data_IF_061493568853
#
_entry.id   IF_061493568853
#
_cell.length_a   1.000
_cell.length_b   1.000
_cell.length_c   1.000
_cell.angle_alpha   90.00
_cell.angle_beta   90.00
_cell.angle_gamma   90.00
#
_symmetry.space_group_name_H-M   'P 1'
#
loop_
_entity.id
_entity.type
_entity.pdbx_description
1 polymer ?
#
# COMPACT_ATOMS: atom_id res chain seq x y z
N UNK A 1 -7.22 -12.35 -8.13
CA UNK A 1 -6.95 -10.87 -8.18
C UNK A 1 -5.62 -10.95 -8.11
N UNK A 2 -4.40 -9.72 -9.14
CA UNK A 2 -3.36 -9.44 -8.79
C UNK A 2 -2.98 -8.25 -7.92
N UNK A 3 -2.34 -8.42 -6.51
CA UNK A 3 -2.23 -7.54 -5.72
C UNK A 3 -0.71 -6.66 -6.38
N UNK A 4 -0.92 -5.55 -6.60
CA UNK A 4 0.12 -5.07 -6.90
C UNK A 4 1.21 -4.74 -5.81
N UNK A 5 2.68 -4.60 -5.76
CA UNK A 5 3.36 -4.04 -4.21
C UNK A 5 2.96 -2.63 -4.11
N UNK A 6 3.15 -2.53 -2.58
CA UNK A 6 2.70 -1.63 -2.06
C UNK A 6 3.78 -1.30 -0.80
N UNK A 7 4.06 0.08 0.21
CA UNK A 7 4.94 0.72 0.29
C UNK A 7 4.07 1.04 1.93
N UNK A 8 2.84 0.80 2.15
CA UNK A 8 1.42 1.38 2.83
C UNK A 8 0.97 0.19 3.67
N UNK A 9 0.04 0.56 5.03
CA UNK A 9 -0.47 -0.07 5.46
C UNK A 9 -2.13 0.05 5.03
N UNK A 10 -2.71 -1.18 4.77
CA UNK A 10 -4.62 -0.53 4.90
C UNK A 10 -5.00 -1.31 6.12
N UNK A 11 -6.15 -0.98 6.32
CA UNK A 11 -7.42 -1.95 7.13
C UNK A 11 -8.37 -1.85 6.40
N UNK A 12 -8.69 -3.51 6.38
CA UNK A 12 -9.43 -4.09 5.14
C UNK A 12 -10.96 -4.67 5.77
N UNK A 13 -12.58 -4.31 5.37
CA UNK A 13 -13.31 -4.96 5.89
C UNK A 13 -13.99 -5.60 4.95
N UNK A 14 -14.40 -6.95 5.08
CA UNK A 14 -15.41 -7.24 4.34
C UNK A 14 -16.24 -8.27 4.58
N UNK A 15 -17.56 -8.41 3.74
CA UNK A 15 -18.62 -9.80 3.98
C UNK A 15 -18.05 -10.26 3.10
N UNK A 16 -18.70 -11.83 3.60
CA UNK A 16 -18.12 -12.88 2.40
C UNK A 16 -19.41 -13.90 3.48
N UNK A 17 -20.71 -14.38 2.56
CA UNK A 17 -21.23 -14.88 3.41
C UNK A 17 -22.21 -15.20 4.61
N UNK A 18 -22.69 -13.23 4.55
CA UNK A 18 -22.96 -12.74 5.43
C UNK A 18 -22.35 -12.82 6.76
N UNK A 19 -20.71 -12.94 6.84
CA UNK A 19 -19.83 -12.99 8.08
C UNK A 19 -19.37 -11.22 7.31
N UNK A 20 -18.98 -10.79 9.04
CA UNK A 20 -18.15 -9.90 8.78
C UNK A 20 -16.15 -10.19 8.57
N UNK A 21 -15.84 -9.80 8.33
CA UNK A 21 -14.30 -10.24 8.77
C UNK A 21 -13.53 -8.86 8.81
N UNK A 22 -12.36 -8.95 9.25
CA UNK A 22 -11.55 -7.60 9.06
C UNK A 22 -9.79 -7.87 9.26
N UNK A 23 -9.11 -7.18 8.49
CA UNK A 23 -7.86 -7.37 8.27
C UNK A 23 -6.89 -6.04 8.66
N UNK A 24 -5.88 -6.07 9.41
CA UNK A 24 -4.81 -4.85 8.93
C UNK A 24 -3.71 -5.72 7.85
N UNK A 25 -3.19 -5.29 6.68
CA UNK A 25 -2.56 -5.86 5.91
C UNK A 25 -1.50 -4.93 6.03
N UNK A 26 -0.21 -5.53 5.88
CA UNK A 26 0.94 -5.23 5.80
C UNK A 26 1.28 -4.39 4.58
N UNK A 27 2.61 -3.86 4.25
CA UNK A 27 3.03 -3.49 3.23
C UNK A 27 3.63 -5.13 1.83
N UNK A 28 3.69 -4.48 0.85
CA UNK A 28 3.43 -6.00 -0.65
C UNK A 28 4.97 -5.58 -0.78
N UNK A 29 6.37 -6.05 -0.70
CA UNK A 29 7.44 -6.00 -0.99
C UNK A 29 7.35 -6.15 -2.86
N UNK A 30 6.35 -7.25 -3.51
CA UNK A 30 6.33 -7.64 -4.15
C UNK A 30 4.83 -8.17 -4.73
N UNK A 31 4.57 -8.07 -5.78
CA UNK A 31 3.48 -8.44 -6.49
C UNK A 31 3.09 -9.57 -5.90
N UNK A 32 1.99 -10.07 -5.43
CA UNK A 32 1.15 -11.60 -4.84
C UNK A 32 -0.57 -11.65 -5.68
N UNK A 33 -0.67 -13.21 -5.17
CA UNK A 33 -1.67 -13.09 -5.58
C UNK A 33 -2.87 -12.92 -4.81
N UNK A 34 -3.72 -12.09 -4.54
CA UNK A 34 -4.98 -11.78 -3.34
C UNK A 34 -6.19 -12.80 -3.82
N UNK A 35 -6.45 -13.94 -3.13
CA UNK A 35 -7.51 -14.42 -3.52
C UNK A 35 -9.47 -12.94 -3.29
N UNK A 36 -9.76 -13.19 -3.95
CA UNK A 36 -10.80 -12.18 -3.66
C UNK A 36 -12.45 -13.40 -3.74
N UNK A 37 -13.24 -13.57 -2.47
CA UNK A 37 -13.92 -14.49 -2.85
C UNK A 37 -14.98 -14.23 -3.72
N UNK A 38 -15.26 -14.78 -4.19
CA UNK A 38 -16.81 -14.26 -5.18
C UNK A 38 -17.83 -13.49 -4.26
N UNK A 39 -18.58 -13.00 -4.28
CA UNK A 39 -19.68 -11.97 -4.06
C UNK A 39 -19.57 -11.65 -2.95
N UNK A 40 -18.00 -11.27 -2.57
CA UNK A 40 -17.39 -10.20 -1.30
C UNK A 40 -17.81 -8.76 -1.27
N UNK A 41 -18.28 -8.21 -0.61
CA UNK A 41 -18.09 -6.71 -0.68
C UNK A 41 -16.70 -6.08 0.22
N UNK A 42 -15.92 -5.43 -0.84
CA UNK A 42 -14.76 -4.84 0.03
C UNK A 42 -14.54 -3.33 0.63
N UNK A 43 -14.32 -2.74 2.12
CA UNK A 43 -14.25 -1.42 2.44
C UNK A 43 -12.93 -1.29 3.13
N UNK A 44 -12.18 -0.25 2.48
CA UNK A 44 -10.20 -0.41 2.83
C UNK A 44 -9.96 0.97 3.21
N UNK A 45 -9.18 0.93 4.06
CA UNK A 45 -8.47 1.98 4.46
C UNK A 45 -6.88 1.89 4.27
N UNK A 46 -6.54 2.84 3.28
CA UNK A 46 -5.22 2.76 3.18
C UNK A 46 -4.19 3.94 3.44
N UNK A 47 -3.59 3.63 4.63
CA UNK A 47 -2.41 4.59 5.15
C UNK A 47 -1.82 5.30 4.31
N UNK A 48 -1.22 6.51 4.54
CA UNK A 48 -0.13 7.59 3.93
C UNK A 48 1.32 6.40 4.22
N UNK A 49 2.14 6.37 3.16
CA UNK A 49 3.28 5.89 3.95
C UNK A 49 4.29 6.59 4.89
N UNK A 50 4.66 5.91 5.60
CA UNK A 50 5.21 5.99 7.24
C UNK A 50 4.42 6.04 8.33
N UNK A 51 3.09 5.79 8.20
CA UNK A 51 1.97 5.10 8.67
C UNK A 51 2.46 4.05 9.63
N UNK A 52 2.03 3.67 10.64
CA UNK A 52 2.53 2.31 11.44
C UNK A 52 1.61 2.26 12.56
N UNK A 53 1.25 0.97 12.78
CA UNK A 53 0.57 0.88 14.29
C UNK A 53 1.47 0.03 15.39
N UNK A 54 1.95 0.86 16.21
CA UNK A 54 3.17 0.73 17.20
C UNK A 54 2.74 -0.64 17.90
N UNK A 55 1.71 -1.07 17.98
CA UNK A 55 1.37 -2.05 18.66
C UNK A 55 1.19 -3.59 17.72
N UNK A 56 1.42 -3.47 16.31
CA UNK A 56 1.64 -4.51 15.77
C UNK A 56 2.73 -4.63 15.13
N UNK A 57 3.70 -5.66 15.83
CA UNK A 57 5.23 -5.91 15.16
C UNK A 57 4.98 -6.03 13.53
N UNK A 58 5.90 -5.18 12.62
CA UNK A 58 5.91 -4.63 11.11
C UNK A 58 6.40 -5.74 10.72
N UNK A 59 7.34 -6.56 11.04
CA UNK A 59 7.89 -7.93 10.34
C UNK A 59 7.01 -8.81 10.47
N UNK A 60 5.80 -9.23 11.09
CA UNK A 60 4.80 -9.95 10.85
C UNK A 60 3.99 -9.94 9.74
N UNK A 61 3.71 -8.52 9.15
CA UNK A 61 2.95 -7.73 8.15
C UNK A 61 3.48 -7.61 7.42
N UNK A 62 4.84 -7.92 6.77
CA UNK A 62 5.61 -6.95 5.27
C UNK A 62 4.95 -8.75 4.74
N UNK A 63 4.76 -8.16 3.54
CA UNK A 63 4.05 -9.44 2.93
C UNK A 63 2.88 -10.24 3.23
N UNK A 64 1.80 -10.07 4.24
CA UNK A 64 1.15 -10.71 4.95
C UNK A 64 -0.14 -9.47 5.36
N UNK A 65 -0.82 -10.39 6.07
CA UNK A 65 -1.82 -9.58 6.91
C UNK A 65 -2.07 -10.14 8.44
N UNK A 66 -2.49 -9.18 9.36
CA UNK A 66 -3.19 -9.63 10.76
C UNK A 66 -5.00 -9.78 10.62
N UNK A 67 -5.35 -11.02 10.56
CA UNK A 67 -6.83 -10.82 11.11
C UNK A 67 -7.46 -9.76 12.43
N UNK A 68 -8.18 -9.15 12.34
CA UNK A 68 -9.11 -8.92 13.87
C UNK A 68 -10.06 -10.22 13.95
N UNK A 69 -9.62 -10.53 15.57
CA UNK A 69 -11.23 -11.24 16.00
C UNK A 69 -12.40 -10.48 16.34
N UNK A 70 -13.19 -11.12 16.28
CA UNK A 70 -14.73 -11.08 17.06
C UNK A 70 -15.05 -9.66 16.35
N UNK A 71 -15.35 -9.82 14.89
CA UNK A 71 -15.86 -8.73 13.64
C UNK A 71 -17.62 -8.88 13.81
N UNK A 72 -18.26 -7.68 14.23
CA UNK A 72 -19.70 -7.98 13.74
C UNK A 72 -20.14 -6.71 12.68
N UNK A 73 -21.58 -6.95 12.20
CA UNK A 73 -21.41 -5.88 11.30
C UNK A 73 -21.94 -4.70 11.81
N UNK A 74 -21.73 -4.62 13.36
CA UNK A 74 -21.97 -3.20 13.91
C UNK A 74 -20.42 -2.63 14.87
N UNK A 75 -19.44 -3.77 14.87
CA UNK A 75 -18.76 -3.57 15.66
C UNK A 75 -17.54 -4.42 15.71
N UNK A 76 -16.23 -3.07 15.73
CA UNK A 76 -14.49 -4.18 15.48
C UNK A 76 -14.04 -4.09 16.54
N UNK A 77 -13.24 -4.95 17.55
CA UNK A 77 -12.13 -4.61 18.44
C UNK A 77 -11.00 -4.60 18.36
N UNK A 78 -10.77 -3.31 18.40
CA UNK A 78 -8.98 -2.71 18.46
C UNK A 78 -9.02 -2.16 20.01
N UNK A 79 -7.70 -2.37 20.38
CA UNK A 79 -7.21 -2.39 21.79
C UNK A 79 -8.32 -1.78 22.96
N UNK A 80 -8.53 -3.15 22.80
CA UNK A 80 -9.90 -3.42 24.09
C UNK A 80 -10.93 -2.59 23.92
N UNK A 81 -10.99 -2.26 23.07
CA UNK A 81 -12.39 -1.41 22.91
C UNK A 81 -13.11 -1.47 21.75
N UNK A 82 -14.83 -1.34 21.98
CA UNK A 82 -15.19 -1.51 20.54
C UNK A 82 -15.31 -0.38 19.63
N UNK A 83 -15.51 -0.58 18.48
CA UNK A 83 -15.86 0.45 17.17
C UNK A 83 -16.63 0.34 16.60
N UNK A 84 -17.25 1.37 15.91
CA UNK A 84 -18.15 1.33 15.22
C UNK A 84 -17.44 0.97 13.54
N UNK A 85 -17.69 -0.51 13.02
CA UNK A 85 -17.35 -0.65 11.83
C UNK A 85 -17.50 0.30 10.69
N UNK A 86 -16.18 0.81 10.16
CA UNK A 86 -15.85 1.90 8.90
C UNK A 86 -17.14 2.09 7.89
N UNK A 87 -17.38 2.63 6.97
CA UNK A 87 -17.94 2.99 5.81
C UNK A 87 -17.50 4.18 5.18
N UNK A 88 -18.05 4.47 4.54
CA UNK A 88 -17.94 5.79 3.55
C UNK A 88 -18.29 6.72 4.18
N UNK A 89 -19.21 6.83 5.04
CA UNK A 89 -20.07 8.19 5.95
C UNK A 89 -18.83 8.04 7.24
N UNK A 90 -18.20 7.52 7.93
CA UNK A 90 -17.78 7.44 8.69
C UNK A 90 -16.21 6.98 8.96
N UNK A 91 -15.53 6.82 7.72
CA UNK A 91 -14.34 6.69 7.79
C UNK A 91 -13.65 7.60 8.13
N UNK A 92 -13.54 8.67 7.71
CA UNK A 92 -12.59 9.81 8.62
C UNK A 92 -12.77 9.98 9.94
N UNK A 93 -14.00 10.02 10.29
CA UNK A 93 -14.14 9.89 12.33
C UNK A 93 -13.99 8.59 12.64
N UNK A 94 -13.51 7.38 11.81
CA UNK A 94 -12.90 6.51 12.32
C UNK A 94 -11.48 6.56 12.09
N UNK A 95 -10.69 6.88 11.23
CA UNK A 95 -8.99 7.02 11.66
C UNK A 95 -8.82 7.97 12.18
N UNK A 96 -9.45 9.42 12.69
CA UNK A 96 -8.92 10.54 13.70
C UNK A 96 -9.27 9.92 14.82
N UNK A 97 -10.11 8.98 15.18
CA UNK A 97 -10.09 8.10 16.68
C UNK A 97 -9.06 7.36 16.61
N UNK A 98 -8.69 6.37 15.81
CA UNK A 98 -7.52 5.65 15.91
C UNK A 98 -5.77 6.82 16.14
N UNK A 99 -5.65 7.66 15.08
CA UNK A 99 -4.74 8.62 15.53
C UNK A 99 -4.85 8.68 17.26
N UNK A 100 -6.06 9.40 17.57
CA UNK A 100 -6.03 9.94 19.00
C UNK A 100 -5.99 8.70 20.25
N UNK A 101 -6.03 7.63 19.62
CA UNK A 101 -6.09 6.32 20.58
C UNK A 101 -4.82 5.63 20.53
N UNK A 102 -3.81 6.85 19.35
CA UNK A 102 -2.80 5.95 19.69
C UNK A 102 -2.33 4.38 19.06
N UNK A 103 -3.60 4.34 18.04
CA UNK A 103 -3.50 2.82 17.41
C UNK A 103 -2.56 3.19 16.15
N UNK A 104 -2.93 4.06 15.49
CA UNK A 104 -1.78 4.43 14.69
C UNK A 104 -1.48 5.64 14.82
N UNK A 105 -0.26 5.74 14.16
CA UNK A 105 1.08 6.42 14.37
C UNK A 105 1.56 6.82 13.12
N UNK A 106 2.44 8.23 12.97
CA UNK A 106 3.00 8.61 11.62
C UNK A 106 4.64 9.29 11.61
N UNK A 107 5.57 8.99 11.21
CA UNK A 107 6.60 9.47 11.36
C UNK A 107 6.39 10.29 10.41
N UNK A 108 6.61 11.47 10.36
CA UNK A 108 6.81 12.54 9.43
C UNK A 108 8.11 12.60 8.56
N UNK A 109 9.32 12.06 8.96
CA UNK A 109 10.60 11.92 8.02
C UNK A 109 10.06 11.37 7.42
N UNK A 110 9.59 10.25 7.47
CA UNK A 110 9.56 9.67 5.76
C UNK A 110 8.72 9.69 4.55
N UNK A 111 7.52 10.65 4.91
CA UNK A 111 7.23 11.40 3.99
C UNK A 111 8.04 12.69 3.65
N UNK A 112 8.63 12.87 4.53
CA UNK A 112 9.37 14.45 3.60
C UNK A 112 10.27 13.97 3.22
N UNK A 113 11.26 12.82 3.14
CA UNK A 113 12.50 12.38 2.92
C UNK A 113 12.07 11.42 1.41
N UNK A 114 11.19 11.02 1.07
CA UNK A 114 10.19 10.65 -0.15
C UNK A 114 10.08 11.94 -0.76
N UNK A 115 9.78 13.11 0.12
CA UNK A 115 9.49 14.09 -1.04
C UNK A 115 10.95 14.99 -1.56
N UNK A 116 11.53 14.50 -0.90
CA UNK A 116 13.30 14.70 -1.77
C UNK A 116 14.01 15.58 0.08
N UNK A 117 13.34 15.92 0.63
CA UNK A 117 14.04 16.55 2.34
C UNK A 117 15.21 15.71 2.45
N UNK A 118 16.79 16.23 3.03
CA UNK A 118 17.92 16.02 3.27
C UNK A 118 17.36 16.62 5.11
N UNK A 119 16.99 15.24 5.92
CA UNK A 119 17.03 15.76 6.98
C UNK A 119 17.89 15.69 7.79
N UNK A 120 18.55 16.27 9.02
CA UNK A 120 19.36 16.45 9.84
C UNK A 120 19.58 14.97 11.00
N UNK A 121 19.48 14.37 10.78
CA UNK A 121 19.73 12.68 10.46
C UNK A 121 21.07 11.75 9.90
N UNK A 122 21.56 10.69 11.01
CA UNK A 122 22.55 10.07 10.68
C UNK A 122 21.71 8.87 9.69
N UNK A 123 22.18 8.18 8.41
CA UNK A 123 21.87 7.51 7.22
C UNK A 123 21.40 6.23 8.26
N UNK A 124 21.99 5.83 9.16
CA UNK A 124 21.73 4.83 10.29
C UNK A 124 20.20 4.72 10.29
N UNK A 125 19.79 6.17 11.49
CA UNK A 125 18.80 6.85 11.55
C UNK A 125 17.59 6.31 10.93
N UNK A 126 17.96 7.40 9.69
CA UNK A 126 17.05 7.25 8.81
C UNK A 126 16.53 5.38 8.35
N UNK A 127 17.49 4.81 7.96
CA UNK A 127 17.08 3.36 7.53
C UNK A 127 16.62 2.80 8.50
N UNK A 128 16.58 3.08 9.89
CA UNK A 128 16.25 2.24 11.12
C UNK A 128 14.44 3.38 11.36
N UNK A 129 14.28 4.33 10.96
CA UNK A 129 12.55 5.20 11.07
C UNK A 129 12.38 4.43 10.14
N UNK A 130 12.68 4.01 8.32
CA UNK A 130 12.08 3.53 7.52
C UNK A 130 11.58 2.32 8.03
N UNK A 131 12.67 1.40 8.53
CA UNK A 131 12.17 -0.20 8.42
C UNK A 131 11.29 -0.45 9.65
N UNK A 132 10.76 0.59 10.71
CA UNK A 132 9.97 0.34 12.06
C UNK A 132 8.42 0.91 11.22
N UNK A 133 9.32 2.13 10.69
CA UNK A 133 7.20 2.68 10.04
C UNK A 133 6.85 1.54 8.56
N UNK A 134 8.13 1.46 8.30
CA UNK A 134 7.45 0.94 7.12
C UNK A 134 7.36 -0.71 6.76
N UNK A 135 8.42 -1.29 7.62
CA UNK A 135 8.93 -2.58 7.35
C UNK A 135 9.81 -2.39 6.00
N UNK A 136 10.17 -1.46 5.11
CA UNK A 136 10.71 -1.96 4.18
C UNK A 136 11.94 -0.69 3.85
N UNK A 137 13.07 -0.46 3.07
CA UNK A 137 14.00 0.23 2.67
C UNK A 137 13.17 1.37 1.67
N UNK A 138 14.29 2.72 2.31
CA UNK A 138 13.49 3.75 1.65
C UNK A 138 13.86 3.43 0.10
N UNK A 139 15.04 2.64 -0.45
CA UNK A 139 15.30 2.28 -1.44
C UNK A 139 14.26 1.15 -2.43
N UNK A 140 13.43 0.23 -1.68
CA UNK A 140 12.72 -0.71 -1.60
C UNK A 140 11.35 0.29 -2.20
N UNK A 141 10.44 1.25 -1.28
CA UNK A 141 9.67 1.85 -1.88
C UNK A 141 10.03 2.42 -3.34
N UNK A 142 11.00 3.32 -3.33
CA UNK A 142 11.26 4.15 -4.27
C UNK A 142 10.98 3.20 -5.35
N UNK A 143 11.65 1.76 -5.59
CA UNK A 143 11.43 1.12 -6.33
C UNK A 143 10.06 0.22 -6.62
N UNK A 144 9.24 0.42 -5.81
CA UNK A 144 7.66 0.49 -5.88
C UNK A 144 6.98 1.63 -6.60
N UNK A 145 7.20 2.73 -6.22
CA UNK A 145 6.49 3.96 -6.79
C UNK A 145 7.20 3.90 -7.76
N UNK A 146 8.44 3.88 -8.25
CA UNK A 146 9.12 3.78 -10.07
C UNK A 146 8.42 2.83 -10.86
N UNK A 147 7.94 1.68 -10.01
CA UNK A 147 7.64 0.60 -11.14
C UNK A 147 5.78 0.91 -11.07
N UNK A 148 4.93 1.54 -10.29
CA UNK A 148 3.92 1.85 -10.41
C UNK A 148 3.93 3.15 -11.23
N UNK A 149 4.73 4.16 -11.08
CA UNK A 149 4.54 5.23 -11.88
C UNK A 149 4.80 4.71 -13.34
N UNK A 150 5.85 3.81 -13.77
CA UNK A 150 5.95 3.11 -15.15
C UNK A 150 4.65 2.19 -15.98
N UNK A 151 4.01 1.77 -14.81
CA UNK A 151 3.01 0.95 -15.08
C UNK A 151 2.11 1.99 -15.80
N UNK A 152 1.65 2.67 -15.02
CA UNK A 152 0.82 4.55 -15.04
C UNK A 152 0.90 4.54 -16.96
N UNK A 153 2.52 4.98 -17.30
CA UNK A 153 2.86 5.90 -18.25
C UNK A 153 2.03 4.73 -19.23
N UNK A 154 2.56 3.56 -19.20
CA UNK A 154 2.53 1.81 -20.03
C UNK A 154 0.89 2.33 -20.48
N UNK A 155 -0.18 2.43 -19.38
CA UNK A 155 -1.56 2.16 -19.60
C UNK A 155 -1.98 3.38 -20.30
N UNK A 156 -1.53 4.65 -19.76
CA UNK A 156 -1.54 5.53 -20.68
C UNK A 156 -0.92 5.66 -22.27
N UNK A 157 -0.24 4.58 -22.67
CA UNK A 157 0.19 4.65 -23.85
C UNK A 157 1.51 5.27 -24.33
N UNK A 158 2.45 5.52 -23.30
CA UNK A 158 3.84 5.69 -23.41
C UNK A 158 4.47 4.15 -23.90
N UNK A 159 5.53 4.54 -24.91
CA UNK A 159 5.91 3.61 -25.33
C UNK A 159 7.17 3.26 -24.11
N UNK A 160 7.23 2.00 -24.22
CA UNK A 160 8.39 1.01 -23.25
C UNK A 160 10.22 2.13 -22.93
N UNK A 161 10.01 2.15 -24.10
CA UNK A 161 11.12 3.07 -24.11
C UNK A 161 11.57 4.14 -23.67
N UNK A 162 10.16 4.73 -24.25
CA UNK A 162 10.49 6.13 -23.68
C UNK A 162 10.47 6.33 -21.83
N UNK A 163 9.57 5.48 -21.45
CA UNK A 163 9.30 5.24 -19.35
C UNK A 163 10.60 4.73 -19.41
N UNK A 164 11.30 3.73 -20.18
CA UNK A 164 12.88 3.42 -19.24
C UNK A 164 13.69 4.82 -19.30
N UNK A 165 13.80 5.77 -20.50
CA UNK A 165 14.58 6.81 -19.91
C UNK A 165 13.73 7.68 -19.31
N UNK A 166 12.81 8.06 -19.26
CA UNK A 166 11.61 9.05 -18.25
C UNK A 166 12.23 8.58 -16.84
N UNK A 167 12.24 7.30 -16.75
CA UNK A 167 12.31 6.77 -15.10
C UNK A 167 13.36 6.13 -14.38
N UNK A 168 14.34 6.66 -15.22
CA UNK A 168 15.77 6.18 -15.25
C UNK A 168 16.25 4.52 -14.94
N UNK A 169 15.00 3.42 -15.69
CA UNK A 169 15.94 2.34 -15.86
C UNK A 169 16.79 1.94 -16.84
N UNK A 170 18.12 0.90 -16.28
CA UNK A 170 19.18 0.89 -17.43
C UNK A 170 18.84 0.58 -19.06
N UNK A 171 17.75 -0.59 -19.27
CA UNK A 171 16.99 -0.85 -20.47
C UNK A 171 15.97 -1.68 -20.24
N UNK A 172 15.48 -1.74 -21.23
CA UNK A 172 14.09 -2.69 -21.00
C UNK A 172 14.12 -3.54 -20.51
N UNK A 173 15.08 -4.77 -19.93
CA UNK A 173 14.80 -6.30 -19.57
C UNK A 173 14.51 -5.28 -18.00
N UNK A 174 15.80 -4.46 -17.59
CA UNK A 174 15.36 -3.94 -16.37
C UNK A 174 14.18 -3.89 -15.56
N UNK A 175 13.15 -2.68 -16.77
CA UNK A 175 11.96 -2.53 -16.52
C UNK A 175 10.85 -3.59 -16.71
N UNK A 176 11.17 -4.69 -17.48
CA UNK A 176 10.56 -6.00 -17.74
C UNK A 176 10.78 -6.45 -16.43
N UNK A 177 11.50 -6.23 -15.79
CA UNK A 177 11.88 -7.56 -14.63
C UNK A 177 11.31 -6.62 -13.07
N UNK A 178 11.70 -5.40 -13.09
CA UNK A 178 10.76 -4.09 -12.44
C UNK A 178 9.13 -4.38 -12.56
N UNK A 179 8.64 -4.47 -13.53
CA UNK A 179 7.14 -4.68 -13.68
C UNK A 179 6.45 -6.30 -13.13
N UNK A 180 7.38 -6.76 -13.76
CA UNK A 180 6.94 -8.29 -12.79
C UNK A 180 6.69 -8.68 -11.81
N UNK A 181 8.11 -8.08 -10.98
CA UNK A 181 8.26 -7.90 -9.61
C UNK A 181 6.79 -7.17 -8.77
N UNK A 182 6.72 -5.92 -9.47
CA UNK A 182 5.99 -5.04 -8.62
C UNK A 182 5.20 -5.24 -8.56
N UNK A 183 4.44 -5.27 -10.29
CA UNK A 183 3.37 -5.38 -10.46
C UNK A 183 2.51 -6.31 -11.02
N UNK A 184 3.49 -7.41 -11.48
CA UNK A 184 2.82 -8.96 -11.73
C UNK A 184 1.96 -9.06 -13.08
N UNK A 185 2.74 -8.09 -14.02
CA UNK A 185 2.30 -7.71 -15.19
C UNK A 185 3.77 -7.18 -16.03
N UNK A 186 3.62 -7.80 -17.57
CA UNK A 186 4.29 -7.42 -18.38
C UNK A 186 3.95 -5.90 -19.14
N UNK A 187 4.55 -5.13 -19.77
CA UNK A 187 4.43 -3.98 -20.42
C UNK A 187 3.53 -4.32 -21.31
N UNK A 188 3.71 -5.21 -22.24
CA UNK A 188 2.43 -5.56 -23.10
C UNK A 188 0.98 -6.20 -22.39
N UNK A 189 1.04 -6.80 -21.26
CA UNK A 189 -0.30 -6.88 -20.51
C UNK A 189 -0.76 -5.21 -20.26
N UNK A 190 -0.12 -4.59 -19.97
CA UNK A 190 -0.68 -3.28 -19.43
C UNK A 190 -1.14 -2.66 -19.90
N UNK A 191 -0.42 -2.33 -21.79
CA UNK A 191 -1.04 -1.79 -23.41
C UNK A 191 -2.22 -2.44 -23.28
N UNK A 192 -2.32 -3.49 -23.09
CA UNK A 192 -4.07 -4.40 -23.45
C UNK A 192 -4.87 -3.78 -22.88
N UNK A 193 -6.06 -3.01 -23.61
CA UNK A 193 -7.28 -2.08 -22.57
C UNK A 193 -8.60 -3.04 -22.73
N UNK A 194 -8.15 -4.76 -22.86
CA UNK A 194 -9.48 -5.24 -22.31
C UNK A 194 -9.44 -6.94 -22.01
N UNK A 195 -7.96 -6.98 -21.44
CA UNK A 195 -7.69 -8.50 -20.57
C UNK A 195 -6.89 -8.64 -19.57
N UNK A 196 -6.89 -7.42 -18.96
CA UNK A 196 -6.14 -8.01 -17.58
C UNK A 196 -6.88 -8.00 -16.37
N UNK A 197 -7.03 -8.74 -15.79
CA UNK A 197 -7.91 -8.93 -14.80
C UNK A 197 -7.35 -7.90 -13.89
N UNK A 198 -7.70 -7.70 -12.80
CA UNK A 198 -7.72 -6.30 -12.27
C UNK A 198 -6.89 -6.36 -11.26
N UNK A 199 -6.19 -5.55 -11.12
CA UNK A 199 -4.96 -5.16 -10.25
C UNK A 199 -5.86 -4.46 -9.07
N UNK A 200 -5.16 -5.20 -7.72
CA UNK A 200 -5.32 -3.99 -6.55
C UNK A 200 -4.62 -2.58 -6.79
N UNK A 201 -5.65 -1.84 -6.47
CA UNK A 201 -5.33 -0.32 -6.30
C UNK A 201 -4.34 0.34 -6.45
N UNK A 202 -4.51 0.14 -8.14
CA UNK A 202 -2.83 1.28 -9.43
C UNK A 202 -3.82 2.29 -9.29
N UNK A 203 -3.58 3.15 -8.20
CA UNK A 203 -4.31 4.91 -7.96
C UNK A 203 -3.27 5.29 -8.72
N UNK A 204 -3.07 5.88 -9.58
CA UNK A 204 -2.13 7.09 -9.75
C UNK A 204 -1.68 7.83 -8.64
N UNK A 205 -0.37 8.28 -7.88
CA UNK A 205 0.00 8.42 -6.98
C UNK A 205 -0.73 10.28 -6.95
N UNK A 206 -1.17 10.53 -6.60
CA UNK A 206 -1.73 11.80 -6.68
C UNK A 206 -0.26 12.79 -6.08
N UNK A 207 -0.09 13.72 -6.82
CA UNK A 207 1.58 14.08 -6.56
C UNK A 207 1.25 14.65 -4.99
N UNK A 208 1.43 14.99 -3.78
CA UNK A 208 1.43 14.90 -2.30
C UNK A 208 1.15 16.62 -2.71
N UNK A 209 0.24 16.93 -2.14
CA UNK A 209 -0.58 18.28 -2.43
C UNK A 209 0.46 19.79 -1.60
N UNK A 210 1.25 20.77 -2.41
CA UNK A 210 1.75 21.16 -1.75
C UNK A 210 0.82 22.32 -0.58
N UNK A 211 1.52 21.64 0.44
CA UNK A 211 1.31 22.81 1.75
C UNK A 211 0.99 24.46 1.32
#
# INVERSE_FOLDING_TARGET
>A
MTSIANAHWELVFWEHDGRVQAAVLGPEPKASVAPVPKDATFFGISFAVGTSMPHVPISRLVGSGVEIPDVTRRSVWLRGSAWHVPDYDNAEAFVRRLVREGIVDRDPIVPAVLDGAVPDVSERTLQRRFAAATGLTQGAIGQIHRARQAAVLIQEGVPAQDVVHRLGYFDQPHLARSLTRYIGRTATRLSAPDTAEPLSLLYKPSPSAPA
#
